data_IF_753111133563
#
_entry.id   IF_753111133563
#
_cell.length_a   1.000
_cell.length_b   1.000
_cell.length_c   1.000
_cell.angle_alpha   90.00
_cell.angle_beta   90.00
_cell.angle_gamma   90.00
#
_symmetry.space_group_name_H-M   'P 1'
#
loop_
_entity.id
_entity.type
_entity.pdbx_description
1 polymer ?
#
# COMPACT_ATOMS: atom_id res chain seq x y z
N UNK A 1 -14.79 24.36 -45.45
CA UNK A 1 -14.34 24.51 -43.75
C UNK A 1 -15.17 24.34 -42.39
N UNK A 2 -16.18 23.25 -42.83
CA UNK A 2 -16.82 23.06 -41.74
C UNK A 2 -17.29 22.12 -41.20
N UNK A 3 -16.20 20.79 -41.92
CA UNK A 3 -15.96 19.39 -41.57
C UNK A 3 -14.79 18.67 -40.53
N UNK A 4 -13.73 19.90 -40.70
CA UNK A 4 -12.56 19.60 -39.93
C UNK A 4 -12.80 19.91 -38.10
N UNK A 5 -13.90 20.82 -38.10
CA UNK A 5 -14.06 20.92 -36.27
C UNK A 5 -14.80 19.87 -35.72
N UNK A 6 -15.72 19.41 -36.35
CA UNK A 6 -16.30 18.26 -35.95
C UNK A 6 -15.37 16.89 -35.74
N UNK A 7 -14.14 16.74 -36.29
CA UNK A 7 -13.21 15.64 -35.96
C UNK A 7 -12.84 15.78 -35.11
N UNK A 8 -12.48 17.24 -34.63
CA UNK A 8 -11.64 17.32 -33.59
C UNK A 8 -12.68 17.04 -32.02
N UNK A 9 -13.43 17.51 -31.97
CA UNK A 9 -14.60 17.02 -30.83
C UNK A 9 -14.47 15.40 -30.47
N UNK A 10 -14.96 14.67 -31.29
CA UNK A 10 -14.77 13.25 -31.38
C UNK A 10 -13.39 12.79 -31.01
N UNK A 11 -12.24 13.08 -31.19
CA UNK A 11 -11.16 12.40 -30.88
C UNK A 11 -10.89 12.31 -29.66
N UNK A 12 -11.10 14.10 -28.93
CA UNK A 12 -10.91 14.54 -27.82
C UNK A 12 -11.62 13.65 -26.75
N UNK A 13 -12.88 13.07 -27.09
CA UNK A 13 -14.21 12.48 -26.04
C UNK A 13 -13.54 11.04 -26.25
N UNK A 14 -12.91 10.79 -27.50
CA UNK A 14 -12.45 9.13 -27.12
C UNK A 14 -11.21 8.71 -26.63
N UNK A 15 -10.42 10.28 -26.08
CA UNK A 15 -8.83 9.99 -25.58
C UNK A 15 -9.13 9.86 -23.68
N UNK A 16 -11.05 10.35 -23.40
CA UNK A 16 -11.04 10.73 -22.25
C UNK A 16 -11.86 9.22 -22.11
N UNK A 17 -12.26 7.98 -22.96
CA UNK A 17 -13.07 6.65 -22.63
C UNK A 17 -11.92 5.96 -22.90
N UNK A 18 -10.70 5.90 -23.41
CA UNK A 18 -9.94 4.86 -23.63
C UNK A 18 -8.69 5.14 -22.77
N UNK A 19 -8.93 6.21 -21.44
CA UNK A 19 -7.67 6.12 -20.63
C UNK A 19 -8.42 5.16 -19.81
N UNK A 20 -7.25 3.93 -19.13
CA UNK A 20 -7.30 2.85 -18.50
C UNK A 20 -7.90 3.18 -17.27
N UNK A 21 -8.98 3.27 -16.46
CA UNK A 21 -9.73 3.58 -15.03
C UNK A 21 -9.42 2.45 -14.18
N UNK A 22 -7.55 2.07 -14.17
CA UNK A 22 -7.58 0.86 -13.21
C UNK A 22 -6.84 1.60 -12.36
N UNK A 23 -8.12 1.80 -11.63
CA UNK A 23 -8.06 2.47 -10.22
C UNK A 23 -7.62 1.45 -9.21
N UNK A 24 -6.20 1.26 -9.57
CA UNK A 24 -6.00 -0.20 -8.38
C UNK A 24 -5.44 0.50 -7.21
N UNK A 25 -5.91 0.53 -5.84
CA UNK A 25 -5.17 0.94 -4.89
C UNK A 25 -3.86 0.76 -4.59
N UNK A 26 -2.72 1.90 -4.93
CA UNK A 26 -1.35 1.58 -5.20
C UNK A 26 -1.01 1.17 -3.89
N UNK A 27 0.49 0.17 -4.18
CA UNK A 27 0.72 -0.72 -2.98
C UNK A 27 0.89 0.35 -1.83
N UNK A 28 1.14 -0.05 -0.16
CA UNK A 28 1.34 0.81 0.63
C UNK A 28 2.37 -0.31 0.89
N UNK A 29 3.23 0.57 1.70
CA UNK A 29 4.43 -0.04 2.26
C UNK A 29 4.87 0.25 3.86
N UNK A 30 5.01 0.00 4.70
CA UNK A 30 5.17 0.25 6.45
C UNK A 30 6.30 -0.10 6.80
N UNK A 31 7.33 0.65 7.49
CA UNK A 31 8.59 0.42 8.29
C UNK A 31 7.74 -0.25 9.57
N UNK A 32 8.71 -1.59 9.43
CA UNK A 32 8.89 -1.79 10.99
C UNK A 32 10.11 -1.77 11.73
N UNK A 33 9.77 -1.38 13.28
CA UNK A 33 10.83 -1.67 14.22
C UNK A 33 10.15 -2.46 15.39
N UNK A 34 11.16 -3.24 15.31
CA UNK A 34 11.27 -4.53 16.25
C UNK A 34 12.10 -4.37 17.25
N UNK A 35 11.46 -3.80 18.94
CA UNK A 35 11.91 -3.26 19.98
C UNK A 35 12.23 -4.51 21.13
N UNK A 36 13.45 -4.54 21.45
CA UNK A 36 13.27 -5.76 22.70
C UNK A 36 12.85 -5.48 24.00
N UNK A 37 12.36 -6.25 24.57
CA UNK A 37 12.15 -6.16 25.64
C UNK A 37 13.15 -6.11 27.05
N UNK A 38 13.17 -5.78 28.22
CA UNK A 38 14.15 -5.88 29.29
C UNK A 38 14.47 -7.48 29.06
N UNK A 39 15.85 -7.63 28.99
CA UNK A 39 16.23 -9.03 29.17
C UNK A 39 16.60 -9.66 28.07
N UNK A 40 16.36 -9.22 26.64
CA UNK A 40 16.43 -9.71 25.17
C UNK A 40 16.95 -8.83 25.11
N UNK A 41 18.04 -9.49 23.99
CA UNK A 41 19.21 -8.95 23.29
C UNK A 41 18.68 -8.45 22.05
N UNK A 42 18.60 -8.99 21.28
CA UNK A 42 17.84 -8.71 19.72
C UNK A 42 16.62 -8.36 19.30
N UNK A 43 16.62 -6.67 18.89
CA UNK A 43 16.13 -5.84 18.27
C UNK A 43 16.17 -5.82 16.99
N UNK A 44 14.88 -5.67 15.76
CA UNK A 44 15.18 -5.48 14.90
C UNK A 44 14.58 -4.28 13.70
N UNK A 45 14.81 -4.96 12.57
CA UNK A 45 13.75 -3.75 11.48
C UNK A 45 12.87 -4.87 10.78
N UNK A 46 11.86 -4.34 10.23
CA UNK A 46 11.53 -5.15 8.75
C UNK A 46 10.49 -3.94 7.45
N UNK A 47 9.94 -4.58 7.00
CA UNK A 47 8.75 -4.13 5.66
C UNK A 47 7.20 -4.80 5.78
N UNK A 48 6.42 -4.67 5.50
CA UNK A 48 5.40 -4.68 5.23
C UNK A 48 4.63 -4.19 4.28
N UNK A 49 4.37 -4.52 2.88
CA UNK A 49 3.34 -4.09 1.91
C UNK A 49 1.90 -4.96 1.52
N UNK A 50 1.37 -4.15 1.16
CA UNK A 50 -0.03 -3.94 1.24
C UNK A 50 -0.66 -4.22 -0.30
N UNK A 51 -1.66 -4.24 -0.68
CA UNK A 51 -2.46 -3.92 -1.91
C UNK A 51 -3.39 -2.91 -1.25
N UNK A 52 -2.84 -1.58 -1.25
CA UNK A 52 -3.97 -0.38 -0.55
C UNK A 52 -4.14 -0.43 0.81
N UNK A 53 -4.36 1.14 1.48
CA UNK A 53 -3.99 1.46 2.60
C UNK A 53 -5.19 0.75 3.81
N UNK A 54 -4.80 0.71 4.75
CA UNK A 54 -6.11 0.10 5.67
C UNK A 54 -6.76 1.06 5.62
N UNK A 55 -8.19 0.98 6.15
CA UNK A 55 -9.23 1.61 6.40
C UNK A 55 -9.05 2.13 7.77
N UNK A 56 -9.52 3.83 7.67
CA UNK A 56 -9.51 4.78 9.19
C UNK A 56 -10.19 4.26 10.00
N UNK A 57 -11.41 3.19 9.59
CA UNK A 57 -12.50 3.08 11.11
C UNK A 57 -12.35 1.83 10.39
N UNK A 58 -12.93 0.65 11.65
CA UNK A 58 -13.01 -0.79 11.63
C UNK A 58 -11.92 -1.69 11.32
N UNK A 59 -12.26 -3.06 10.95
CA UNK A 59 -11.04 -4.23 10.76
C UNK A 59 -10.66 -4.10 9.48
N UNK A 60 -9.27 -3.85 9.12
CA UNK A 60 -8.49 -3.92 7.82
C UNK A 60 -7.77 -5.43 7.89
N UNK A 61 -8.10 -6.55 7.11
CA UNK A 61 -7.08 -7.43 6.81
C UNK A 61 -6.42 -7.95 5.65
N UNK A 62 -5.15 -8.44 5.93
CA UNK A 62 -4.48 -8.37 5.16
C UNK A 62 -3.52 -9.97 4.85
N UNK A 63 -3.56 -10.76 4.26
CA UNK A 63 -3.20 -12.05 4.25
C UNK A 63 -2.85 -12.41 2.79
N UNK A 64 -1.94 -13.94 2.69
CA UNK A 64 -1.62 -14.10 1.55
C UNK A 64 -3.20 -14.97 0.99
N UNK A 65 -3.99 -15.19 1.51
CA UNK A 65 -4.89 -16.02 1.53
C UNK A 65 -6.16 -15.17 1.07
N UNK A 66 -6.25 -13.84 1.14
CA UNK A 66 -7.14 -12.77 0.84
C UNK A 66 -6.13 -11.86 -0.11
N UNK A 67 -5.26 -12.39 -0.55
CA UNK A 67 -4.77 -11.30 -2.36
C UNK A 67 -4.26 -10.19 -1.88
N UNK A 68 -4.02 -9.57 -0.66
CA UNK A 68 -3.91 -8.36 -0.07
C UNK A 68 -2.56 -8.13 0.79
N UNK A 69 -1.64 -9.05 1.03
CA UNK A 69 -0.51 -9.23 1.49
C UNK A 69 0.35 -9.26 0.13
N UNK A 70 1.14 -8.37 0.14
CA UNK A 70 2.55 -8.26 -1.44
C UNK A 70 3.61 -8.68 -0.56
N UNK A 71 3.97 -8.37 0.37
CA UNK A 71 5.03 -8.89 0.99
C UNK A 71 5.25 -8.30 2.59
N UNK A 72 6.05 -9.07 3.13
CA UNK A 72 6.54 -9.12 4.51
C UNK A 72 8.27 -9.71 5.08
N UNK A 73 8.99 -8.85 5.59
CA UNK A 73 10.33 -9.20 5.71
C UNK A 73 10.56 -8.58 7.00
N UNK A 74 11.28 -9.45 7.76
CA UNK A 74 12.07 -8.94 9.07
C UNK A 74 13.28 -9.47 8.98
N UNK A 75 13.95 -8.39 9.43
CA UNK A 75 15.85 -8.39 9.81
C UNK A 75 16.07 -8.35 11.24
N UNK A 76 16.63 -9.65 11.89
CA UNK A 76 16.84 -9.27 13.39
C UNK A 76 18.28 -10.23 13.25
N UNK A 77 19.29 -9.68 13.77
CA UNK A 77 20.47 -10.78 14.30
C UNK A 77 21.17 -11.11 12.57
N UNK A 78 21.17 -9.70 11.67
CA UNK A 78 21.85 -10.31 10.48
C UNK A 78 20.90 -11.71 9.79
N UNK A 79 19.51 -11.76 10.20
CA UNK A 79 18.97 -12.86 9.74
C UNK A 79 17.65 -12.48 8.70
N UNK A 80 17.20 -12.05 7.89
CA UNK A 80 16.18 -12.00 6.65
C UNK A 80 14.97 -13.21 7.05
N UNK A 81 13.95 -12.89 7.46
CA UNK A 81 12.73 -13.69 6.94
C UNK A 81 11.69 -13.19 6.78
N UNK A 82 11.41 -13.88 5.68
CA UNK A 82 10.21 -13.00 4.22
C UNK A 82 9.23 -14.06 3.98
N UNK A 83 8.27 -13.74 3.16
CA UNK A 83 7.01 -13.94 3.38
C UNK A 83 6.82 -15.38 2.51
N UNK A 84 8.22 -15.82 1.20
CA UNK A 84 8.47 -16.92 0.61
C UNK A 84 8.71 -17.84 1.67
N UNK A 85 9.45 -17.71 2.99
CA UNK A 85 9.64 -18.74 3.83
C UNK A 85 8.69 -18.91 5.16
N UNK A 86 7.40 -18.50 5.10
CA UNK A 86 6.45 -18.24 6.23
C UNK A 86 5.71 -19.87 6.17
N UNK A 87 5.88 -20.03 7.29
CA UNK A 87 5.19 -21.41 8.30
C UNK A 87 3.62 -21.39 8.67
N UNK A 88 2.72 -21.10 7.56
CA UNK A 88 1.35 -21.00 7.97
C UNK A 88 0.98 -19.71 7.17
N UNK A 89 -0.40 -19.30 7.78
CA UNK A 89 -0.99 -18.16 6.83
C UNK A 89 -0.58 -16.95 7.65
N UNK A 90 0.03 -16.10 6.83
CA UNK A 90 0.72 -14.86 7.51
C UNK A 90 -0.52 -13.90 7.37
N UNK A 91 -0.64 -12.97 8.25
CA UNK A 91 -2.04 -12.29 8.92
C UNK A 91 -1.10 -11.01 9.12
N UNK A 92 -1.72 -9.94 8.68
CA UNK A 92 -1.46 -8.22 8.78
C UNK A 92 -3.24 -8.08 9.27
N UNK A 93 -3.12 -7.25 10.71
CA UNK A 93 -4.52 -6.77 11.13
C UNK A 93 -4.39 -5.04 11.40
N UNK A 94 -4.95 -4.37 10.94
CA UNK A 94 -5.23 -3.18 11.06
C UNK A 94 -7.07 -2.90 11.84
N UNK A 95 -6.78 -2.06 12.96
CA UNK A 95 -8.34 -1.68 13.75
C UNK A 95 -8.02 -0.07 13.61
N UNK A 96 -9.66 0.38 13.13
CA UNK A 96 -9.33 2.08 13.07
C UNK A 96 -7.76 2.85 12.42
N UNK A 97 -7.10 2.46 11.56
CA UNK A 97 -6.25 2.64 10.74
C UNK A 97 -5.04 2.28 11.38
N UNK A 98 -5.49 1.74 12.45
CA UNK A 98 -3.62 1.17 13.64
C UNK A 98 -3.36 -0.07 13.52
N UNK A 99 -1.92 -0.62 13.33
CA UNK A 99 -1.71 -1.91 13.32
C UNK A 99 -2.06 -2.30 14.79
N UNK A 100 -2.86 -3.06 14.60
CA UNK A 100 -3.65 -4.23 16.09
C UNK A 100 -2.50 -5.54 15.90
N UNK A 101 -2.41 -5.97 15.05
CA UNK A 101 -1.38 -7.57 14.93
C UNK A 101 -1.09 -7.91 13.66
N UNK A 102 0.64 -8.84 14.09
CA UNK A 102 0.76 -9.59 12.58
C UNK A 102 1.28 -11.08 13.28
N UNK A 103 0.47 -11.68 12.57
CA UNK A 103 0.83 -13.13 12.67
C UNK A 103 1.88 -13.61 11.93
N UNK A 104 3.09 -14.13 11.97
CA UNK A 104 4.28 -14.75 11.31
C UNK A 104 4.92 -15.48 11.76
N UNK A 105 5.25 -16.64 11.04
CA UNK A 105 6.30 -17.56 11.69
C UNK A 105 7.38 -17.96 10.25
N UNK A 106 8.49 -18.23 10.63
CA UNK A 106 9.58 -18.74 9.88
C UNK A 106 10.20 -19.63 10.35
N UNK A 107 11.23 -20.49 9.89
CA UNK A 107 12.49 -21.15 10.66
C UNK A 107 13.40 -21.04 9.05
N UNK A 108 14.60 -20.28 9.55
CA UNK A 108 15.88 -20.30 8.21
C UNK A 108 16.97 -21.51 9.37
N UNK A 109 17.72 -22.27 8.71
CA UNK A 109 19.14 -23.28 9.05
C UNK A 109 18.23 -24.34 8.98
N UNK A 110 19.35 -25.05 9.99
CA UNK A 110 18.70 -26.28 10.67
C UNK A 110 19.98 -26.64 11.46
N UNK A 111 19.23 -27.93 12.59
CA UNK A 111 20.81 -27.66 13.56
C UNK A 111 21.90 -27.98 12.75
N UNK A 112 22.75 -27.23 13.46
CA UNK A 112 23.09 -26.68 14.73
C UNK A 112 22.82 -24.71 14.70
N UNK A 113 22.43 -24.77 13.60
CA UNK A 113 22.67 -23.57 13.14
C UNK A 113 21.25 -22.57 12.92
N UNK A 114 20.16 -22.77 13.51
CA UNK A 114 18.83 -22.70 13.09
C UNK A 114 17.91 -21.22 14.09
N UNK A 115 17.52 -21.01 13.01
CA UNK A 115 16.69 -19.40 13.57
C UNK A 115 15.12 -19.67 13.47
N UNK A 116 14.13 -18.97 14.44
CA UNK A 116 13.36 -19.03 14.09
C UNK A 116 12.29 -17.93 14.87
N UNK A 117 11.19 -17.38 14.32
CA UNK A 117 11.16 -15.82 14.29
C UNK A 117 9.46 -16.42 14.25
N UNK A 118 8.48 -16.25 15.71
CA UNK A 118 7.13 -15.94 15.14
C UNK A 118 6.83 -14.72 15.79
N UNK A 119 5.75 -14.36 15.00
CA UNK A 119 5.02 -12.78 15.90
C UNK A 119 3.46 -13.12 15.92
N UNK A 120 2.86 -12.50 16.92
CA UNK A 120 1.97 -12.68 17.31
C UNK A 120 1.20 -11.37 18.22
N UNK A 121 1.04 -10.17 18.05
CA UNK A 121 0.90 -9.19 18.72
C UNK A 121 2.25 -8.84 19.26
N UNK A 122 3.10 -9.61 19.44
CA UNK A 122 4.77 -9.24 20.14
C UNK A 122 5.59 -10.17 19.05
N UNK A 123 7.04 -9.96 19.29
CA UNK A 123 7.94 -10.90 18.23
C UNK A 123 8.62 -11.77 19.38
N UNK A 124 9.09 -13.06 19.34
CA UNK A 124 10.00 -13.86 19.93
C UNK A 124 10.87 -14.46 18.68
N UNK A 125 12.01 -13.93 18.62
CA UNK A 125 13.18 -14.57 17.88
C UNK A 125 14.03 -15.65 18.63
N UNK A 126 13.96 -16.90 18.00
CA UNK A 126 14.82 -17.86 18.27
C UNK A 126 16.12 -18.46 18.18
N UNK A 127 16.99 -18.57 18.92
CA UNK A 127 18.60 -18.40 18.47
C UNK A 127 19.53 -19.56 19.23
N UNK A 128 20.28 -20.04 18.78
CA UNK A 128 21.19 -21.27 18.98
C UNK A 128 20.49 -22.04 19.09
N UNK A 129 19.59 -22.68 18.27
CA UNK A 129 19.07 -23.60 17.64
C UNK A 129 18.14 -24.10 18.35
N UNK A 130 17.44 -22.82 18.86
CA UNK A 130 16.19 -22.57 19.88
C UNK A 130 16.29 -22.27 21.69
N UNK A 131 17.38 -22.56 21.73
CA UNK A 131 17.81 -22.54 22.94
C UNK A 131 17.85 -21.00 24.00
N UNK A 132 17.96 -20.21 23.29
CA UNK A 132 17.61 -19.19 23.56
C UNK A 132 16.55 -18.20 22.73
N UNK A 133 16.25 -17.46 23.58
CA UNK A 133 14.88 -15.97 22.74
C UNK A 133 15.26 -14.59 23.39
N UNK A 134 14.75 -13.85 21.89
CA UNK A 134 14.66 -12.86 22.83
C UNK A 134 12.60 -12.43 22.10
N UNK A 135 12.79 -10.78 22.80
CA UNK A 135 10.93 -11.13 22.87
C UNK A 135 10.52 -9.92 22.70
N UNK A 136 9.81 -9.05 22.13
CA UNK A 136 9.50 -7.48 22.00
C UNK A 136 8.51 -7.01 21.54
N UNK A 137 8.13 -5.91 21.10
CA UNK A 137 7.00 -5.20 20.62
C UNK A 137 7.72 -4.60 19.15
N UNK A 138 6.45 -4.72 18.28
CA UNK A 138 6.68 -4.10 17.23
C UNK A 138 5.72 -2.66 16.70
N UNK A 139 6.21 -1.66 16.15
CA UNK A 139 5.26 -0.33 15.65
C UNK A 139 5.75 -1.13 14.26
N UNK A 140 4.75 0.00 13.86
CA UNK A 140 4.47 0.26 12.28
C UNK A 140 4.90 1.51 11.99
N UNK A 141 5.49 2.13 10.63
CA UNK A 141 4.87 3.30 10.62
C UNK A 141 4.85 3.53 9.10
N UNK A 142 4.05 4.18 7.99
CA UNK A 142 4.34 4.06 6.90
C UNK A 142 5.15 5.09 6.10
N UNK A 143 5.88 4.17 5.06
CA UNK A 143 6.71 4.65 4.24
C UNK A 143 5.93 6.04 3.18
N UNK A 144 6.26 7.11 3.32
CA UNK A 144 5.55 8.32 2.25
C UNK A 144 5.58 7.95 1.27
N UNK A 145 4.53 7.10 0.92
CA UNK A 145 4.46 7.04 -0.73
C UNK A 145 4.42 8.27 -1.92
N UNK A 146 4.31 7.79 -3.19
CA UNK A 146 3.68 8.86 -4.01
C UNK A 146 2.81 9.18 -3.86
N UNK A 147 3.10 11.44 -3.84
CA UNK A 147 1.76 12.28 -3.36
C UNK A 147 0.49 11.27 -4.28
N UNK A 148 -0.90 12.02 -3.53
CA UNK A 148 -2.09 11.42 -4.44
C UNK A 148 -1.97 11.47 -5.71
N UNK A 149 -2.06 11.07 -6.34
CA UNK A 149 -2.45 11.24 -7.78
C UNK A 149 -4.23 12.03 -7.88
N UNK A 150 -4.71 12.91 -8.49
CA UNK A 150 -5.34 13.47 -8.63
C UNK A 150 -6.74 12.77 -9.30
N UNK A 151 -7.73 12.51 -8.56
CA UNK A 151 -8.74 11.20 -8.84
C UNK A 151 -9.58 11.48 -10.33
N UNK A 152 -9.87 10.17 -10.72
CA UNK A 152 -10.32 10.63 -12.08
C UNK A 152 -11.62 11.94 -11.93
N UNK A 153 -12.12 11.84 -10.59
CA UNK A 153 -13.57 12.88 -10.97
C UNK A 153 -12.64 14.49 -11.06
N UNK A 154 -11.65 14.57 -10.48
CA UNK A 154 -10.59 15.70 -10.46
C UNK A 154 -10.87 16.80 -11.77
N UNK A 155 -10.13 15.59 -12.78
CA UNK A 155 -9.65 15.29 -13.71
C UNK A 155 -11.01 15.79 -14.70
N UNK A 156 -12.15 14.78 -14.62
CA UNK A 156 -13.35 14.87 -14.95
C UNK A 156 -14.04 16.78 -15.26
N UNK A 157 -13.81 16.70 -13.74
CA UNK A 157 -14.39 18.49 -13.44
C UNK A 157 -13.36 19.31 -14.10
N UNK A 158 -12.63 18.95 -13.67
CA UNK A 158 -10.92 19.91 -15.18
C UNK A 158 -11.94 20.17 -16.62
N UNK A 159 -11.94 18.78 -16.97
CA UNK A 159 -12.31 18.95 -18.23
C UNK A 159 -13.43 19.40 -18.78
N UNK A 160 -14.72 18.92 -17.75
CA UNK A 160 -15.63 19.74 -17.67
C UNK A 160 -15.83 21.20 -17.71
N UNK A 161 -15.19 21.52 -16.53
CA UNK A 161 -14.88 23.02 -16.46
C UNK A 161 -14.12 23.77 -17.61
N UNK A 162 -13.09 23.44 -18.10
CA UNK A 162 -12.36 23.47 -19.84
C UNK A 162 -13.81 24.06 -21.02
N UNK A 163 -14.37 22.72 -20.97
CA UNK A 163 -15.80 22.67 -22.32
C UNK A 163 -16.71 23.44 -21.41
N UNK A 164 -17.28 23.68 -20.53
CA UNK A 164 -18.07 24.66 -19.52
C UNK A 164 -17.71 26.36 -20.02
N UNK A 165 -16.15 26.63 -19.50
CA UNK A 165 -15.61 28.17 -20.10
C UNK A 165 -15.27 28.33 -21.54
N UNK A 166 -15.15 27.77 -22.13
CA UNK A 166 -15.18 27.42 -23.78
C UNK A 166 -16.25 27.86 -24.47
N UNK A 167 -17.28 26.91 -23.67
CA UNK A 167 -19.02 26.99 -24.36
C UNK A 167 -19.06 28.87 -24.39
N UNK A 168 -18.78 28.81 -22.29
CA UNK A 168 -18.93 30.62 -22.17
C UNK A 168 -18.60 31.47 -23.20
N UNK A 169 -17.59 31.28 -23.39
CA UNK A 169 -16.76 32.17 -24.14
C UNK A 169 -16.96 32.16 -25.81
N UNK A 170 -17.33 31.28 -26.34
CA UNK A 170 -18.29 31.20 -27.59
C UNK A 170 -19.59 31.93 -27.66
N UNK A 171 -20.61 31.63 -26.73
CA UNK A 171 -21.71 32.46 -26.25
C UNK A 171 -21.30 34.31 -26.51
N UNK A 172 -20.39 34.56 -25.67
CA UNK A 172 -20.46 35.80 -25.45
C UNK A 172 -19.51 36.76 -27.04
N UNK A 173 -18.71 36.13 -27.70
CA UNK A 173 -17.97 36.21 -28.84
C UNK A 173 -19.37 36.49 -29.94
N UNK A 174 -20.60 35.62 -29.81
CA UNK A 174 -21.43 35.35 -31.06
C UNK A 174 -22.41 36.46 -30.77
N UNK A 175 -22.42 36.78 -29.55
CA UNK A 175 -23.75 38.32 -29.26
C UNK A 175 -22.79 39.40 -29.64
N UNK A 176 -21.88 39.36 -29.39
CA UNK A 176 -20.74 40.59 -29.75
C UNK A 176 -20.85 41.03 -31.03
N UNK A 177 -21.28 40.15 -32.14
CA UNK A 177 -20.64 39.98 -33.26
C UNK A 177 -22.39 40.56 -33.82
N UNK A 178 -23.37 40.28 -33.51
CA UNK A 178 -24.58 41.15 -34.04
C UNK A 178 -24.93 41.94 -33.71
N UNK A 179 -24.27 42.67 -32.92
CA UNK A 179 -24.93 44.61 -32.87
C UNK A 179 -23.66 44.67 -33.78
#
# INVERSE_FOLDING_TARGET
MRRTLKFFCVAAFALVLSAPARLFAAPVTYNLTLTPSAGSLYGGTGSITFDGAPSASGISDYSVSNGKLIDVAFNIDGQTFTLAGATGDTLVRFLDGQLNDITFAEMIGSSPNRYTLHVTSVYAFYYNDGQAASYGTFTATPVDGPSPVPEPGSLALLGTGFLGASGALYRRLRTARSS
#
